data_IF_857819805863
#
_entry.id   IF_857819805863
#
_cell.length_a   1.000
_cell.length_b   1.000
_cell.length_c   1.000
_cell.angle_alpha   90.00
_cell.angle_beta   90.00
_cell.angle_gamma   90.00
#
_symmetry.space_group_name_H-M   'P 1'
#
loop_
_entity.id
_entity.type
_entity.pdbx_description
1 polymer ?
#
# COMPACT_ATOMS: atom_id res chain seq x y z
N UNK A 1 11.31 7.79 10.18
CA UNK A 1 11.62 6.83 9.21
C UNK A 1 10.90 5.21 10.09
N UNK A 2 9.97 4.86 9.11
CA UNK A 2 9.15 3.82 8.94
C UNK A 2 9.68 2.41 8.35
N UNK A 3 9.40 1.05 8.96
CA UNK A 3 10.14 0.46 7.98
C UNK A 3 9.36 0.25 6.95
N UNK A 4 7.87 0.38 6.19
CA UNK A 4 6.63 1.20 5.03
C UNK A 4 7.95 1.96 4.44
N UNK A 5 8.67 2.82 5.13
CA UNK A 5 9.36 3.72 4.02
C UNK A 5 10.67 2.87 3.33
N UNK A 6 11.41 2.00 4.52
CA UNK A 6 11.99 1.39 3.86
C UNK A 6 11.76 0.18 2.62
N UNK A 7 10.55 -0.35 2.94
CA UNK A 7 9.73 -1.45 1.84
C UNK A 7 9.88 -0.65 0.32
N UNK A 8 9.37 0.40 0.41
CA UNK A 8 9.02 1.23 -0.85
C UNK A 8 10.33 1.84 -1.51
N UNK A 9 11.59 1.87 -0.61
CA UNK A 9 12.98 2.39 -1.19
C UNK A 9 13.52 0.27 -2.04
N UNK A 10 13.30 -0.41 -1.31
CA UNK A 10 13.75 -1.69 -1.64
C UNK A 10 12.46 -2.32 -2.66
N UNK A 11 11.48 -2.22 -2.73
CA UNK A 11 10.72 -2.84 -3.84
C UNK A 11 11.17 -2.53 -4.87
N UNK A 12 11.52 -1.25 -5.57
CA UNK A 12 12.04 -1.45 -7.10
C UNK A 12 13.21 -2.43 -7.24
N UNK A 13 14.44 -2.36 -6.04
CA UNK A 13 15.01 -2.99 -6.72
C UNK A 13 14.84 -4.81 -6.44
N UNK A 14 14.49 -4.97 -5.71
CA UNK A 14 13.69 -6.51 -5.71
C UNK A 14 13.34 -7.52 -6.55
N UNK A 15 12.39 -6.29 -7.28
CA UNK A 15 11.54 -6.68 -8.58
C UNK A 15 10.18 -7.14 -8.07
N UNK A 16 9.14 -7.44 -9.29
CA UNK A 16 7.76 -7.66 -8.79
C UNK A 16 7.66 -8.80 -8.22
N UNK A 17 8.13 -10.15 -8.40
CA UNK A 17 8.10 -11.23 -7.43
C UNK A 17 8.27 -11.49 -6.00
N UNK A 18 9.53 -10.75 -5.72
CA UNK A 18 9.74 -10.88 -4.58
C UNK A 18 9.17 -9.69 -3.44
N UNK A 19 8.66 -8.51 -4.02
CA UNK A 19 7.78 -7.76 -3.66
C UNK A 19 6.53 -8.20 -3.45
N UNK A 20 6.11 -9.01 -4.24
CA UNK A 20 4.33 -9.60 -4.43
C UNK A 20 4.98 -11.01 -3.11
N UNK A 21 5.73 -11.59 -3.33
CA UNK A 21 5.40 -12.90 -2.29
C UNK A 21 6.22 -12.43 -0.68
N UNK A 22 6.95 -11.07 -0.69
CA UNK A 22 7.81 -11.41 0.26
C UNK A 22 7.12 -9.92 1.23
N UNK A 23 6.83 -9.04 0.17
CA UNK A 23 7.07 -7.24 1.32
C UNK A 23 5.78 -6.49 0.75
N UNK A 24 4.65 -7.24 0.10
CA UNK A 24 2.99 -7.43 0.02
C UNK A 24 2.60 -7.80 1.51
N UNK A 25 2.66 -8.65 1.87
CA UNK A 25 2.05 -9.65 2.52
C UNK A 25 2.02 -8.67 4.15
N UNK A 26 3.31 -7.55 3.91
CA UNK A 26 3.80 -6.87 5.17
C UNK A 26 3.18 -5.73 5.56
N UNK A 27 3.11 -5.28 4.37
CA UNK A 27 2.05 -3.79 3.99
C UNK A 27 0.44 -3.93 4.37
N UNK A 28 0.06 -5.41 3.85
CA UNK A 28 -1.26 -5.57 3.78
C UNK A 28 -1.42 -5.99 5.09
N UNK A 29 -0.70 -6.61 6.17
CA UNK A 29 -1.18 -6.83 7.66
C UNK A 29 -1.11 -5.16 8.30
N UNK A 30 0.06 -4.31 7.85
CA UNK A 30 0.07 -3.01 8.63
C UNK A 30 -1.12 -2.36 8.07
N UNK A 31 -2.24 -2.44 7.27
CA UNK A 31 -3.35 -2.05 7.00
C UNK A 31 -4.32 -1.67 8.10
N UNK A 32 -4.32 -2.94 8.86
CA UNK A 32 -5.05 -3.10 9.83
C UNK A 32 -4.61 -2.62 11.10
N UNK A 33 -3.92 -1.77 11.51
CA UNK A 33 -3.16 -1.25 12.16
C UNK A 33 -3.68 -0.40 13.28
N UNK A 34 -3.80 -0.31 14.16
CA UNK A 34 -4.69 0.59 15.51
C UNK A 34 -4.62 2.58 15.33
N UNK A 35 -2.78 2.38 14.87
CA UNK A 35 -2.59 3.79 14.62
C UNK A 35 -2.63 4.33 13.21
N UNK A 36 -3.19 5.37 13.52
CA UNK A 36 -3.41 6.07 11.97
C UNK A 36 -2.09 6.33 11.13
N UNK A 37 -1.26 6.75 11.66
CA UNK A 37 -0.08 6.98 11.10
C UNK A 37 0.45 5.74 10.26
N UNK A 38 0.34 4.37 10.79
CA UNK A 38 0.68 3.52 10.01
C UNK A 38 0.23 3.17 8.61
N UNK A 39 -1.74 3.36 9.05
CA UNK A 39 -2.57 3.39 7.85
C UNK A 39 -2.17 4.04 6.50
N UNK A 40 -2.06 5.51 6.99
CA UNK A 40 -1.81 6.30 5.57
C UNK A 40 -0.40 6.52 5.15
N UNK A 41 0.86 5.51 5.82
CA UNK A 41 1.80 4.94 5.24
C UNK A 41 1.52 4.08 4.37
N UNK A 42 0.72 2.96 4.83
CA UNK A 42 -0.05 2.05 4.49
C UNK A 42 -0.04 2.85 2.56
N UNK A 43 -1.21 3.26 2.94
CA UNK A 43 -1.74 3.83 1.35
C UNK A 43 -0.73 4.09 0.21
N UNK A 44 0.19 5.61 1.24
CA UNK A 44 1.58 5.76 0.32
C UNK A 44 2.59 5.07 0.11
N UNK A 45 2.82 3.51 0.07
CA UNK A 45 3.79 2.78 -0.03
C UNK A 45 2.77 2.21 -1.31
N UNK A 46 1.68 1.47 -1.00
CA UNK A 46 0.82 1.05 -1.92
C UNK A 46 0.66 1.70 -3.46
N UNK A 47 0.61 2.93 -2.98
CA UNK A 47 0.74 3.84 -4.27
C UNK A 47 2.15 3.76 -5.28
N UNK A 48 3.07 3.69 -4.32
CA UNK A 48 4.30 3.67 -4.89
C UNK A 48 4.84 2.09 -5.64
N UNK A 49 3.89 0.73 -5.36
CA UNK A 49 4.08 0.01 -5.53
C UNK A 49 3.66 -0.46 -6.97
N UNK A 50 2.16 0.22 -6.97
CA UNK A 50 1.59 0.20 -8.22
C UNK A 50 2.25 0.10 -9.62
N UNK A 51 3.51 0.87 -9.99
CA UNK A 51 4.34 0.45 -11.52
C UNK A 51 5.39 -0.39 -11.39
N UNK A 52 5.46 -1.09 -10.22
CA UNK A 52 6.84 -2.22 -9.77
C UNK A 52 5.78 -3.58 -10.04
N UNK A 53 4.50 -3.73 -9.57
CA UNK A 53 3.60 -5.08 -9.87
C UNK A 53 3.13 -5.08 -10.60
N UNK A 54 2.43 -6.72 -11.21
CA UNK A 54 1.13 -6.39 -11.65
C UNK A 54 0.11 -6.24 -11.82
N UNK A 55 -0.66 -5.97 -12.96
CA UNK A 55 -2.03 -5.59 -12.83
C UNK A 55 -2.64 -6.08 -12.06
N UNK A 56 -2.57 -7.98 -11.72
CA UNK A 56 -3.36 -8.51 -11.35
C UNK A 56 -3.27 -8.78 -10.12
N UNK A 57 -1.99 -8.07 -9.59
CA UNK A 57 -2.26 -7.90 -8.04
C UNK A 57 -2.50 -6.59 -7.55
N UNK A 58 -2.73 -5.59 -8.37
CA UNK A 58 -2.65 -4.29 -8.02
C UNK A 58 -4.73 -4.38 -8.15
N UNK A 59 -5.36 -5.45 -8.98
CA UNK A 59 -6.66 -5.36 -9.11
C UNK A 59 -7.31 -6.03 -7.54
N UNK A 60 -6.44 -7.15 -7.41
CA UNK A 60 -6.53 -8.30 -6.67
C UNK A 60 -6.84 -7.91 -4.76
N UNK A 61 -5.37 -7.26 -4.79
CA UNK A 61 -4.92 -7.25 -3.50
C UNK A 61 -4.76 -5.83 -3.56
N UNK A 62 -4.06 -5.03 -4.02
CA UNK A 62 -4.25 -3.22 -3.72
C UNK A 62 -5.45 -2.91 -3.66
N UNK A 63 -6.09 -2.46 -4.51
CA UNK A 63 -7.44 -2.04 -4.96
C UNK A 63 -8.30 -2.31 -3.65
N UNK A 64 -8.59 -3.44 -3.01
CA UNK A 64 -9.61 -3.29 -2.07
C UNK A 64 -9.13 -3.15 -1.07
N UNK A 65 -7.70 -3.13 -0.85
CA UNK A 65 -7.06 -2.53 0.21
C UNK A 65 -7.15 -1.55 0.26
N UNK A 66 -6.62 -0.54 -0.39
CA UNK A 66 -7.17 0.83 -0.56
C UNK A 66 -8.65 1.52 -0.48
N UNK A 67 -9.68 0.71 -1.31
CA UNK A 67 -10.75 0.91 -0.78
C UNK A 67 -11.28 0.53 0.68
N UNK A 68 -10.96 -0.20 1.24
CA UNK A 68 -11.30 -0.69 2.86
C UNK A 68 -10.27 0.29 3.63
N UNK A 69 -9.11 1.30 3.47
CA UNK A 69 -8.58 2.45 4.04
C UNK A 69 -9.50 3.50 3.80
N UNK A 70 -10.20 3.80 2.44
CA UNK A 70 -11.00 5.00 2.06
C UNK A 70 -12.04 5.34 2.60
N UNK A 71 -12.34 4.16 3.27
CA UNK A 71 -13.73 3.98 4.69
C UNK A 71 -13.14 4.55 5.97
N UNK A 72 -12.07 4.37 6.32
CA UNK A 72 -11.26 4.78 7.77
C UNK A 72 -11.73 6.22 8.16
N UNK A 73 -12.23 5.85 9.44
CA UNK A 73 -12.85 7.13 10.66
C UNK A 73 -12.04 8.49 10.16
N UNK A 74 -10.20 8.19 9.92
CA UNK A 74 -9.29 9.23 10.26
C UNK A 74 -9.74 9.80 8.91
N UNK A 75 -9.40 10.99 8.56
CA UNK A 75 -9.09 11.82 7.55
C UNK A 75 -7.75 11.78 6.85
N UNK A 76 -6.97 11.88 7.32
CA UNK A 76 -5.36 11.79 6.73
C UNK A 76 -5.78 10.14 5.64
N UNK A 77 -5.63 9.10 6.26
CA UNK A 77 -5.91 7.77 5.97
C UNK A 77 -7.06 7.77 4.54
N UNK A 78 -8.25 8.08 4.64
CA UNK A 78 -9.03 8.56 3.24
C UNK A 78 -8.63 9.39 2.54
N UNK A 79 -7.59 10.20 2.61
CA UNK A 79 -7.46 11.48 1.85
C UNK A 79 -6.28 10.33 1.00
N UNK A 80 -5.04 10.12 1.73
CA UNK A 80 -3.79 9.18 1.09
C UNK A 80 -4.26 7.81 0.28
N UNK A 81 -5.67 7.28 0.54
CA UNK A 81 -6.23 6.18 0.04
C UNK A 81 -6.65 6.33 -1.23
N UNK A 82 -7.38 7.11 -1.22
CA UNK A 82 -8.30 8.20 -2.32
C UNK A 82 -7.44 8.41 -3.41
N UNK A 83 -6.51 9.25 -2.89
CA UNK A 83 -5.02 9.36 -3.72
C UNK A 83 -4.54 8.19 -4.66
N UNK A 84 -4.24 7.15 -3.63
CA UNK A 84 -3.77 5.88 -4.14
C UNK A 84 -5.31 5.49 -4.96
N UNK A 85 -5.84 5.10 -5.05
CA UNK A 85 -6.94 4.24 -5.68
C UNK A 85 -7.08 5.19 -7.11
N UNK A 86 -6.53 6.89 -7.08
CA UNK A 86 -6.64 7.18 -8.47
C UNK A 86 -5.50 6.82 -9.52
N UNK A 87 -4.23 5.98 -8.82
CA UNK A 87 -2.82 5.69 -9.58
C UNK A 87 -3.52 4.35 -10.01
N UNK A 88 -4.40 3.66 -9.36
CA UNK A 88 -4.74 2.14 -9.90
C UNK A 88 -5.74 2.32 -11.24
N UNK A 89 -5.85 3.51 -11.74
CA UNK A 89 -6.59 3.55 -12.81
C UNK A 89 -5.47 3.51 -14.49
#
# INVERSE_FOLDING_TARGET
MTILDAISLLAPVMGSEITCSKLLPVIITASKDRVRNIKFNVAKVLQSLIPIVEQSVVETTIRPCLVELSEDPDVDVRFFANQALQATK
#
